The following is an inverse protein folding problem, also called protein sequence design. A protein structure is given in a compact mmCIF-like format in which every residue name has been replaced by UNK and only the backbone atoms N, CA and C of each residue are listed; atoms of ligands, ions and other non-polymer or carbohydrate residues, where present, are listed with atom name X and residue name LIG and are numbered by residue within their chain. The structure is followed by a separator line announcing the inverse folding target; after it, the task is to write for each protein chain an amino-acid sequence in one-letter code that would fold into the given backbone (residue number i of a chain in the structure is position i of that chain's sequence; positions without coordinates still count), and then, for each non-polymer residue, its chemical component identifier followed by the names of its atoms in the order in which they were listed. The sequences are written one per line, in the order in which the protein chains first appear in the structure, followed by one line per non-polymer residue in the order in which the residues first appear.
data_IF_676143910364
#
_entry.id   IF_676143910364
#
_cell.length_a   1.000
_cell.length_b   1.000
_cell.length_c   1.000
_cell.angle_alpha   90.00
_cell.angle_beta   90.00
_cell.angle_gamma   90.00
#
_symmetry.space_group_name_H-M   'P 1'
#
loop_
_entity.id
_entity.type
_entity.pdbx_description
1 polymer ?
#
# COMPACT_ATOMS: atom_id res chain seq x y z
N UNK A 1 -13.61 19.63 -17.66
CA UNK A 1 -12.48 18.47 -18.81
C UNK A 1 -13.21 18.55 -20.11
N UNK A 2 -13.01 18.82 -21.22
CA UNK A 2 -12.96 18.57 -22.50
C UNK A 2 -12.79 16.91 -22.99
N UNK A 3 -14.36 16.30 -23.47
CA UNK A 3 -14.71 15.24 -23.29
C UNK A 3 -13.72 14.43 -24.59
N UNK A 4 -13.20 13.84 -24.45
CA UNK A 4 -11.97 13.00 -25.29
C UNK A 4 -12.85 12.97 -26.82
N UNK A 5 -12.32 13.25 -28.06
CA UNK A 5 -13.01 13.22 -29.29
C UNK A 5 -11.85 12.44 -30.30
N UNK A 6 -12.32 11.34 -31.33
CA UNK A 6 -11.73 11.44 -32.34
C UNK A 6 -11.09 12.33 -33.06
N UNK A 7 -9.85 12.03 -33.48
CA UNK A 7 -8.78 13.42 -34.63
C UNK A 7 -8.96 12.76 -35.47
N UNK A 8 -8.36 13.23 -36.59
CA UNK A 8 -8.08 12.74 -38.23
C UNK A 8 -7.56 11.67 -38.32
N UNK A 9 -6.89 11.06 -37.50
CA UNK A 9 -5.81 10.19 -37.17
C UNK A 9 -7.01 8.75 -37.13
N UNK A 10 -8.67 9.32 -36.77
CA UNK A 10 -9.21 8.36 -36.36
C UNK A 10 -8.72 7.50 -34.68
N UNK A 11 -7.75 7.70 -34.50
CA UNK A 11 -7.73 7.67 -32.90
C UNK A 11 -8.12 8.78 -31.79
N UNK A 12 -8.02 8.12 -31.10
CA UNK A 12 -8.08 9.46 -29.74
C UNK A 12 -6.65 9.13 -28.64
N UNK A 13 -6.28 10.88 -28.36
CA UNK A 13 -4.79 11.11 -27.77
C UNK A 13 -5.36 11.59 -26.43
N UNK A 14 -4.76 10.90 -25.73
CA UNK A 14 -5.20 10.98 -23.81
C UNK A 14 -4.14 10.55 -23.70
N UNK A 15 -3.32 11.45 -22.84
CA UNK A 15 -2.29 11.64 -21.54
C UNK A 15 -1.00 11.15 -22.48
N UNK A 16 -0.98 11.65 -23.79
CA UNK A 16 0.04 11.31 -24.63
C UNK A 16 0.00 10.02 -25.48
N UNK A 17 -1.18 9.38 -25.23
CA UNK A 17 -0.88 7.76 -25.51
C UNK A 17 -2.15 8.15 -26.53
N UNK A 18 -1.92 7.22 -28.02
CA UNK A 18 -2.98 6.77 -28.63
C UNK A 18 -3.88 5.82 -28.55
N UNK A 19 -4.85 5.55 -28.48
CA UNK A 19 -5.85 4.55 -28.44
C UNK A 19 -6.96 4.25 -29.48
N UNK A 20 -6.93 3.08 -30.11
CA UNK A 20 -7.97 3.16 -31.28
C UNK A 20 -9.47 3.17 -30.32
N UNK A 21 -9.48 2.58 -29.45
CA UNK A 21 -10.93 2.66 -29.03
C UNK A 21 -11.00 3.66 -27.45
N UNK A 22 -11.98 4.67 -27.41
CA UNK A 22 -11.86 5.04 -25.89
C UNK A 22 -12.64 4.22 -25.10
N UNK A 23 -13.99 3.16 -24.78
CA UNK A 23 -14.04 2.38 -24.37
C UNK A 23 -13.83 1.03 -24.85
N UNK A 24 -13.80 0.25 -24.04
CA UNK A 24 -13.74 -1.64 -24.58
C UNK A 24 -13.57 -2.42 -22.77
N UNK A 25 -13.52 -3.82 -23.18
CA UNK A 25 -13.29 -4.54 -22.41
C UNK A 25 -12.17 -4.49 -21.52
N UNK A 26 -11.97 -5.06 -20.07
CA UNK A 26 -10.99 -5.10 -19.02
C UNK A 26 -9.78 -6.08 -20.19
N UNK A 27 -10.25 -6.09 -20.72
CA UNK A 27 -8.74 -7.24 -21.91
C UNK A 27 -7.97 -6.40 -22.78
N UNK A 28 -9.17 -5.23 -23.44
CA UNK A 28 -8.59 -4.22 -24.27
C UNK A 28 -7.73 -3.36 -23.56
N UNK A 29 -8.37 -2.71 -22.34
CA UNK A 29 -7.23 -1.83 -21.76
C UNK A 29 -6.61 -2.25 -21.54
N UNK A 30 -6.11 -3.49 -20.98
CA UNK A 30 -5.01 -4.33 -20.70
C UNK A 30 -3.77 -4.13 -21.58
N UNK A 31 -4.53 -4.64 -22.69
CA UNK A 31 -3.80 -4.58 -23.87
C UNK A 31 -3.30 -3.15 -24.92
N UNK A 32 -4.10 -2.62 -23.88
CA UNK A 32 -3.88 -0.98 -24.59
C UNK A 32 -4.71 -0.81 -26.23
N UNK A 33 -5.58 -1.38 -26.65
CA UNK A 33 -6.46 -1.26 -27.99
C UNK A 33 -7.41 -0.28 -27.19
N UNK A 34 -7.89 0.20 -25.84
CA UNK A 34 -8.87 0.32 -25.27
C UNK A 34 -8.11 1.43 -24.31
N UNK A 35 -8.58 3.29 -24.16
CA UNK A 35 -8.03 3.60 -23.34
C UNK A 35 -8.93 3.07 -21.40
N UNK A 36 -10.46 3.03 -21.26
CA UNK A 36 -10.66 2.85 -20.20
C UNK A 36 -11.81 2.02 -20.42
N UNK A 37 -12.60 1.26 -19.73
CA UNK A 37 -13.49 0.28 -19.55
C UNK A 37 -15.17 1.19 -18.84
N UNK A 38 -15.73 0.54 -19.87
CA UNK A 38 -17.58 1.43 -19.95
C UNK A 38 -17.39 1.87 -17.82
N UNK A 39 -16.74 0.68 -17.09
CA UNK A 39 -16.86 1.48 -15.95
C UNK A 39 -15.84 3.06 -15.00
N UNK A 40 -15.11 3.27 -16.26
CA UNK A 40 -14.40 4.21 -16.22
C UNK A 40 -13.20 3.67 -15.67
N UNK A 41 -12.84 2.49 -15.58
CA UNK A 41 -11.29 1.86 -14.62
C UNK A 41 -10.36 1.39 -15.94
N UNK A 42 -9.22 2.47 -16.02
CA UNK A 42 -8.15 2.72 -16.77
C UNK A 42 -6.62 1.29 -16.37
N UNK A 43 -5.92 1.20 -17.31
CA UNK A 43 -4.64 0.18 -16.97
C UNK A 43 -4.07 -0.07 -15.74
N UNK A 44 -4.11 1.21 -15.02
CA UNK A 44 -3.50 1.76 -13.74
C UNK A 44 -4.56 0.98 -12.54
N UNK A 45 -5.65 1.26 -13.04
CA UNK A 45 -6.71 0.51 -12.02
C UNK A 45 -6.99 -0.89 -12.02
N UNK A 46 -6.06 -1.61 -12.84
CA UNK A 46 -7.09 -2.84 -13.12
C UNK A 46 -5.55 -3.67 -12.94
N UNK A 47 -5.85 -5.01 -12.21
CA UNK A 47 -4.55 -6.27 -11.57
C UNK A 47 -5.45 -7.37 -12.14
N UNK A 48 -4.16 -8.29 -12.53
CA UNK A 48 -4.36 -9.58 -12.97
C UNK A 48 -4.18 -10.55 -11.86
N UNK A 49 -5.36 -11.33 -11.30
CA UNK A 49 -5.23 -11.97 -10.19
C UNK A 49 -4.33 -13.44 -10.56
N UNK A 50 -3.80 -14.13 -9.12
CA UNK A 50 -2.95 -15.73 -9.84
C UNK A 50 -3.76 -16.82 -10.39
N UNK A 51 -5.08 -16.31 -10.66
CA UNK A 51 -5.69 -17.40 -11.34
C UNK A 51 -5.86 -16.64 -12.72
N UNK A 52 -5.49 -15.98 -13.10
CA UNK A 52 -5.10 -14.82 -14.84
C UNK A 52 -6.54 -14.07 -15.00
N UNK A 53 -7.05 -13.72 -14.08
CA UNK A 53 -8.96 -13.06 -14.21
C UNK A 53 -8.14 -11.38 -13.73
N UNK A 54 -8.40 -10.25 -14.91
CA UNK A 54 -8.07 -9.01 -14.63
C UNK A 54 -9.46 -8.28 -13.81
N UNK A 55 -9.29 -8.24 -12.75
CA UNK A 55 -9.96 -7.47 -11.46
C UNK A 55 -9.10 -5.52 -11.32
N UNK A 56 -10.39 -5.18 -10.11
CA UNK A 56 -10.13 -4.23 -10.04
C UNK A 56 -9.02 -4.12 -8.55
N UNK A 57 -7.90 -3.20 -8.75
CA UNK A 57 -7.11 -3.14 -8.10
C UNK A 57 -7.57 -2.43 -6.45
N UNK A 58 -8.22 -1.56 -6.58
CA UNK A 58 -9.08 -1.07 -5.31
C UNK A 58 -9.66 -2.27 -4.65
N UNK A 59 -10.83 -3.26 -5.18
CA UNK A 59 -11.40 -3.87 -4.76
C UNK A 59 -10.22 -5.05 -4.32
N UNK A 60 -9.19 -5.48 -5.08
CA UNK A 60 -8.66 -6.41 -4.56
C UNK A 60 -7.49 -6.14 -3.33
N UNK A 61 -7.46 -4.54 -3.36
CA UNK A 61 -7.05 -3.96 -1.78
C UNK A 61 -7.26 -3.82 -0.60
N UNK A 62 -8.71 -3.51 -1.29
CA UNK A 62 -9.78 -2.73 0.01
C UNK A 62 -10.23 -4.90 0.61
N UNK A 63 -10.22 -5.86 -0.27
CA UNK A 63 -10.41 -6.81 0.14
C UNK A 63 -9.81 -7.41 1.26
N UNK A 64 -8.72 -7.61 0.70
CA UNK A 64 -7.35 -8.58 1.54
C UNK A 64 -7.11 -7.16 3.32
N UNK A 65 -7.99 -6.07 2.89
CA UNK A 65 -7.43 -4.91 4.07
C UNK A 65 -8.34 -5.05 5.40
N UNK A 66 -9.99 -5.41 4.46
CA UNK A 66 -11.09 -5.24 5.63
C UNK A 66 -11.25 -6.48 5.94
N UNK A 67 -10.92 -7.59 5.12
CA UNK A 67 -11.53 -9.46 5.76
C UNK A 67 -12.37 -9.05 6.21
N UNK A 68 -13.62 -8.57 5.73
CA UNK A 68 -14.95 -8.08 6.16
C UNK A 68 -15.59 -9.44 6.94
N UNK A 69 -15.53 -11.06 6.46
CA UNK A 69 -15.76 -12.05 6.75
C UNK A 69 -15.70 -12.26 7.99
N UNK A 70 -14.27 -12.32 8.33
CA UNK A 70 -13.55 -12.55 9.21
C UNK A 70 -14.05 -11.12 10.80
N UNK A 71 -13.70 -10.14 10.18
CA UNK A 71 -14.54 -8.69 10.99
C UNK A 71 -15.41 -8.63 11.52
N UNK A 72 -16.68 -9.55 10.53
CA UNK A 72 -18.27 -9.82 11.67
C UNK A 72 -18.18 -10.90 12.00
N UNK A 73 -17.01 -11.87 12.36
CA UNK A 73 -17.11 -13.11 12.60
C UNK A 73 -17.21 -14.51 11.98
N UNK A 74 -17.57 -14.41 10.87
CA UNK A 74 -17.80 -15.40 9.70
C UNK A 74 -16.36 -16.26 8.95
N UNK A 75 -16.48 -17.31 9.92
CA UNK A 75 -14.95 -18.12 9.66
C UNK A 75 -15.41 -19.46 8.72
N UNK A 76 -14.91 -19.90 8.00
CA UNK A 76 -14.59 -21.55 7.58
C UNK A 76 -13.85 -22.62 8.31
N UNK A 77 -14.43 -23.71 8.51
CA UNK A 77 -13.59 -24.95 9.22
C UNK A 77 -13.11 -25.70 7.92
N UNK A 78 -12.44 -26.27 7.53
CA UNK A 78 -12.27 -27.81 7.27
C UNK A 78 -12.83 -28.96 7.83
N UNK A 79 -13.74 -29.15 6.83
CA UNK A 79 -14.43 -30.52 6.73
C UNK A 79 -15.96 -30.47 7.26
N UNK A 80 -16.26 -29.20 7.65
CA UNK A 80 -17.76 -28.33 7.78
C UNK A 80 -17.97 -27.75 6.86
N UNK A 81 -19.59 -28.40 6.09
CA UNK A 81 -20.01 -27.24 5.27
C UNK A 81 -20.44 -25.97 5.76
N UNK A 82 -20.48 -25.07 4.77
CA UNK A 82 -21.40 -23.57 5.72
C UNK A 82 -20.48 -22.79 6.46
N UNK A 83 -20.72 -21.93 6.87
CA UNK A 83 -19.87 -20.60 7.68
C UNK A 83 -20.15 -20.92 9.21
N UNK A 84 -19.58 -21.24 9.96
CA UNK A 84 -19.20 -20.99 11.53
C UNK A 84 -18.78 -19.51 12.07
N UNK A 85 -19.98 -19.12 12.83
CA UNK A 85 -19.94 -17.70 13.28
C UNK A 85 -18.84 -17.72 14.68
N UNK A 86 -18.24 -16.92 14.94
CA UNK A 86 -17.52 -16.80 16.43
C UNK A 86 -17.96 -15.19 16.90
N UNK A 87 -18.05 -15.21 17.99
CA UNK A 87 -17.95 -13.90 18.90
C UNK A 87 -17.15 -12.91 18.50
N UNK A 88 -17.13 -11.58 18.04
CA UNK A 88 -16.20 -10.74 17.70
C UNK A 88 -16.58 -9.74 18.99
N UNK A 89 -15.33 -9.27 19.84
CA UNK A 89 -15.75 -8.01 20.33
C UNK A 89 -16.00 -7.20 20.16
N UNK A 90 -16.72 -6.14 20.21
CA UNK A 90 -17.47 -5.11 20.13
C UNK A 90 -16.88 -3.76 20.61
N UNK A 91 -15.55 -2.77 19.89
CA UNK A 91 -15.12 -2.01 20.41
C UNK A 91 -15.83 -1.36 20.92
N UNK A 92 -15.94 -0.65 22.05
CA UNK A 92 -17.62 0.43 22.43
C UNK A 92 -16.64 1.14 21.80
N UNK A 93 -17.11 2.22 21.14
CA UNK A 93 -16.81 3.82 20.55
C UNK A 93 -17.24 4.54 21.40
N UNK A 94 -16.54 4.98 22.21
CA UNK A 94 -16.48 6.04 23.23
C UNK A 94 -16.53 7.52 22.75
N UNK A 95 -17.88 7.80 23.29
CA UNK A 95 -18.55 9.42 22.74
C UNK A 95 -17.94 10.57 23.69
N UNK A 96 -16.92 11.50 22.86
CA UNK A 96 -16.82 12.64 23.28
C UNK A 96 -15.84 12.05 24.88
N UNK A 97 -14.76 13.38 25.09
CA UNK A 97 -14.45 14.92 23.99
C UNK A 97 -13.21 15.46 25.13
N UNK A 98 -12.47 15.69 24.54
CA UNK A 98 -10.98 16.35 25.14
C UNK A 98 -10.69 17.02 26.73
N UNK A 99 -10.23 16.72 27.58
CA UNK A 99 -9.20 17.23 28.55
C UNK A 99 -8.01 17.16 28.64
N UNK A 100 -6.80 17.94 28.46
CA UNK A 100 -5.61 17.72 28.60
C UNK A 100 -4.95 17.28 29.65
N UNK A 101 -3.44 16.99 29.59
CA UNK A 101 -2.40 16.25 30.07
C UNK A 101 -3.07 15.45 30.93
N UNK A 102 -1.94 14.13 30.96
CA UNK A 102 -0.72 14.08 31.41
C UNK A 102 0.09 12.59 30.85
N UNK A 103 0.96 12.95 30.22
CA UNK A 103 1.80 11.44 29.66
C UNK A 103 2.64 11.30 30.96
N UNK A 104 2.30 10.27 31.67
CA UNK A 104 2.61 9.20 32.55
C UNK A 104 2.43 8.10 32.79
N UNK A 105 2.48 6.73 32.76
CA UNK A 105 2.36 5.55 33.36
C UNK A 105 3.11 4.49 32.35
N UNK A 106 4.34 4.40 32.47
CA UNK A 106 4.69 3.04 32.98
C UNK A 106 4.68 2.01 31.36
N UNK A 107 5.93 1.92 30.98
CA UNK A 107 6.49 0.56 30.11
C UNK A 107 7.12 0.17 31.31
N UNK A 108 6.98 -1.04 31.61
CA UNK A 108 8.23 -2.05 32.74
C UNK A 108 9.46 -2.48 31.78
N UNK A 109 10.35 -1.14 31.51
CA UNK A 109 11.31 -2.00 30.71
C UNK A 109 12.48 -2.21 31.84
N UNK A 110 12.36 -4.15 32.17
CA UNK A 110 13.89 -4.27 33.40
C UNK A 110 15.05 -4.64 31.66
N UNK A 111 15.80 -3.84 31.99
CA UNK A 111 17.16 -4.03 31.78
C UNK A 111 17.98 -3.26 32.93
N UNK A 112 18.51 -4.37 33.20
CA UNK A 112 19.54 -4.68 34.48
C UNK A 112 20.74 -3.70 34.05
N UNK A 113 21.46 -3.15 35.38
CA UNK A 113 22.09 -1.80 35.34
C UNK A 113 23.46 -2.73 35.66
N UNK A 114 24.69 -2.61 34.52
CA UNK A 114 25.87 -3.14 34.96
C UNK A 114 27.36 -1.97 34.08
N UNK A 115 27.63 -1.08 34.90
CA UNK A 115 28.54 -0.01 34.96
C UNK A 115 29.57 -0.16 33.99
N UNK A 116 29.77 1.22 33.37
CA UNK A 116 30.81 1.46 33.20
C UNK A 116 32.17 1.78 33.52
N UNK A 117 33.51 1.56 33.01
CA UNK A 117 34.64 1.98 33.88
C UNK A 117 35.26 3.12 33.08
N UNK A 118 35.64 3.85 33.57
CA UNK A 118 36.38 5.20 33.29
C UNK A 118 37.53 5.06 32.47
N UNK A 119 37.85 6.07 31.58
CA UNK A 119 38.72 6.56 30.78
C UNK A 119 40.05 6.82 30.89
N UNK A 120 41.19 6.47 30.26
CA UNK A 120 42.28 7.12 30.36
C UNK A 120 42.78 7.05 28.86
N UNK A 121 42.98 7.99 28.19
CA UNK A 121 44.65 9.16 28.48
C UNK A 121 45.60 8.62 27.41
N UNK A 122 46.47 9.22 26.97
CA UNK A 122 47.53 9.35 25.68
C UNK A 122 47.40 8.23 24.72
N UNK A 123 47.56 8.94 23.86
CA UNK A 123 48.79 9.68 22.79
C UNK A 123 48.99 8.72 21.50
N UNK A 124 49.22 8.94 20.16
CA UNK A 124 50.72 10.16 20.03
C UNK A 124 50.50 10.55 18.23
N UNK A 125 50.74 11.27 17.66
CA UNK A 125 51.49 11.81 16.63
C UNK A 125 50.87 11.30 15.35
N UNK A 126 51.25 11.81 14.45
CA UNK A 126 51.90 12.08 13.35
C UNK A 126 51.51 11.08 12.07
N UNK A 127 51.03 11.50 10.94
CA UNK A 127 52.00 12.09 9.79
C UNK A 127 50.73 12.78 8.63
N UNK A 128 51.16 13.88 8.03
CA UNK A 128 51.06 14.41 6.81
C UNK A 128 51.66 13.60 5.58
N UNK A 129 50.91 13.50 4.43
CA UNK A 129 51.58 13.66 2.90
C UNK A 129 50.25 13.03 2.21
N UNK A 130 49.81 14.12 1.19
CA UNK A 130 50.68 14.97 -0.14
C UNK A 130 51.24 13.97 -1.33
N UNK A 131 50.57 13.84 -2.09
CA UNK A 131 51.22 14.33 -3.84
C UNK A 131 50.36 14.05 -4.36
N UNK A 132 50.92 15.59 -5.56
CA UNK A 132 50.27 16.07 -6.47
C UNK A 132 51.24 15.45 -7.66
N UNK A 133 50.68 15.59 -8.97
CA UNK A 133 51.60 15.42 -10.27
C UNK A 133 50.79 14.20 -11.21
N UNK A 134 50.74 14.49 -12.46
CA UNK A 134 50.39 15.30 -13.18
C UNK A 134 50.12 14.85 -14.71
N UNK A 135 49.75 15.50 -15.54
CA UNK A 135 49.50 15.41 -16.92
C UNK A 135 48.93 14.57 -17.38
#
# INVERSE_FOLDING_TARGET
MKRPTRQEDGLYHINGKTYPELFGSREQVRNGTAYKTEGNLVKKDLFTNKWGRIVSLKKHRTAKKEMRLRKYGYFAEKGKFGYVKKAVPKTRKVKGGAIGADLSVAYPTSASAHAAPSASVSGDASIKGSATVSA
#
